data_IF_864238231371
#
_entry.id   IF_864238231371
#
_cell.length_a   1.000
_cell.length_b   1.000
_cell.length_c   1.000
_cell.angle_alpha   90.00
_cell.angle_beta   90.00
_cell.angle_gamma   90.00
#
_symmetry.space_group_name_H-M   'P 1'
#
loop_
_entity.id
_entity.type
_entity.pdbx_description
1 polymer ?
#
# COMPACT_ATOMS: atom_id res chain seq x y z
N UNK A 1 5.17 10.68 -1.21
CA UNK A 1 6.25 9.12 -1.57
C UNK A 1 5.62 8.25 -1.12
N UNK A 2 6.07 7.36 -1.96
CA UNK A 2 5.30 5.94 -1.37
C UNK A 2 5.95 5.17 -0.91
N UNK A 3 5.96 3.92 0.41
CA UNK A 3 6.90 2.85 0.82
C UNK A 3 6.06 2.13 1.21
N UNK A 4 6.56 0.99 0.67
CA UNK A 4 6.23 -0.11 1.03
C UNK A 4 6.65 -0.97 2.00
N UNK A 5 5.64 -1.07 3.08
CA UNK A 5 6.10 -1.40 4.79
C UNK A 5 5.20 -3.20 4.89
N UNK A 6 6.28 -3.80 5.78
CA UNK A 6 5.27 -4.94 6.46
C UNK A 6 5.10 -4.47 8.00
N UNK A 7 3.32 -5.25 7.80
CA UNK A 7 2.97 -4.70 9.05
C UNK A 7 3.22 -5.31 10.44
N UNK A 8 3.35 -5.02 11.64
CA UNK A 8 3.48 -6.04 12.72
C UNK A 8 2.54 -6.51 13.35
N UNK A 9 0.71 -5.86 12.73
CA UNK A 9 -0.21 -6.89 12.92
C UNK A 9 -1.34 -5.82 13.50
N UNK A 10 -0.89 -4.26 13.74
CA UNK A 10 -1.66 -3.53 14.33
C UNK A 10 -2.05 -2.34 13.20
N UNK A 11 -1.59 -2.91 12.25
CA UNK A 11 -1.94 -1.57 11.16
C UNK A 11 -3.01 -1.65 10.59
N UNK A 12 -3.87 -0.25 10.25
CA UNK A 12 -4.86 -0.19 9.58
C UNK A 12 -5.18 0.24 8.52
N UNK A 13 -5.70 -0.12 7.33
CA UNK A 13 -6.21 0.64 6.15
C UNK A 13 -6.98 1.89 6.44
N UNK A 14 -6.55 3.15 5.80
CA UNK A 14 -7.52 4.38 5.98
C UNK A 14 -8.52 4.41 4.78
N UNK A 15 -8.35 3.39 3.54
CA UNK A 15 -9.52 3.49 2.54
C UNK A 15 -10.31 1.89 3.70
N UNK A 16 -10.66 1.38 3.64
CA UNK A 16 -11.26 0.13 3.81
C UNK A 16 -11.57 -0.58 5.37
N UNK A 17 -10.30 0.19 5.92
CA UNK A 17 -10.95 -0.21 7.73
C UNK A 17 -10.23 -1.47 8.14
N UNK A 18 -9.47 -2.05 7.35
CA UNK A 18 -9.40 -3.77 7.43
C UNK A 18 -7.87 -3.32 8.21
N UNK A 19 -7.70 -4.39 9.29
CA UNK A 19 -6.79 -4.04 9.73
C UNK A 19 -5.77 -5.87 9.13
N UNK A 20 -4.33 -4.69 8.84
CA UNK A 20 -3.25 -5.66 8.41
C UNK A 20 -2.70 -6.29 9.30
N UNK A 21 -2.57 -7.89 9.25
CA UNK A 21 -2.11 -8.61 10.11
C UNK A 21 -0.62 -8.65 9.91
N UNK A 22 0.51 -9.46 10.82
CA UNK A 22 1.73 -9.44 10.51
C UNK A 22 1.65 -10.80 10.11
N UNK A 23 2.49 -11.22 8.88
CA UNK A 23 3.72 -10.55 7.97
C UNK A 23 2.95 -9.96 7.15
N UNK A 24 1.46 -9.29 7.14
CA UNK A 24 1.10 -8.57 5.84
C UNK A 24 1.61 -7.29 5.54
N UNK A 25 2.07 -7.07 3.65
CA UNK A 25 2.50 -6.24 3.25
C UNK A 25 1.10 -4.89 3.09
N UNK A 26 1.92 -3.41 3.26
CA UNK A 26 1.14 -2.19 3.07
C UNK A 26 1.79 -1.20 2.20
N UNK A 27 0.79 -0.31 2.02
CA UNK A 27 1.96 0.97 1.16
C UNK A 27 1.59 1.91 2.53
N UNK A 28 2.44 2.93 2.45
CA UNK A 28 2.18 3.93 2.90
C UNK A 28 2.49 5.11 1.90
N UNK A 29 1.79 6.22 1.61
CA UNK A 29 1.67 7.25 0.70
C UNK A 29 1.44 8.69 1.26
N UNK A 30 1.59 9.85 1.10
CA UNK A 30 1.46 11.04 1.43
C UNK A 30 0.11 11.61 0.26
N UNK A 31 -0.76 11.74 1.02
CA UNK A 31 -1.45 12.16 0.18
C UNK A 31 -2.37 13.97 0.59
N UNK A 32 -2.81 14.73 -0.20
CA UNK A 32 -3.90 15.48 0.52
C UNK A 32 -4.88 15.62 -0.69
N UNK A 33 -6.16 15.96 -0.28
CA UNK A 33 -7.60 16.06 -1.27
C UNK A 33 -7.79 14.25 -1.94
N UNK A 34 -6.68 13.45 -1.27
CA UNK A 34 -6.88 12.66 -2.37
C UNK A 34 -5.44 12.17 -3.13
N UNK A 35 -4.65 12.79 -3.46
CA UNK A 35 -4.46 12.93 -4.64
C UNK A 35 -2.49 12.57 -3.77
N UNK A 36 -2.11 12.07 -4.54
CA UNK A 36 -0.51 12.15 -3.97
C UNK A 36 0.32 13.14 -4.39
N UNK A 37 1.17 13.93 -2.72
CA UNK A 37 1.61 14.67 -2.90
C UNK A 37 3.02 14.41 -2.20
N UNK A 38 3.96 15.37 -2.01
CA UNK A 38 5.23 14.94 -1.61
C UNK A 38 5.58 15.30 -0.12
N UNK A 39 4.29 15.90 -0.09
CA UNK A 39 4.12 16.48 1.90
C UNK A 39 2.76 16.61 1.87
N UNK A 40 2.23 15.44 2.77
CA UNK A 40 0.75 15.40 2.98
C UNK A 40 0.39 14.51 4.20
N UNK A 41 -0.95 14.12 4.14
CA UNK A 41 -0.98 13.16 5.47
C UNK A 41 -0.40 11.87 4.93
N UNK A 42 -0.52 11.01 5.94
CA UNK A 42 0.13 10.02 5.88
C UNK A 42 -0.72 8.79 5.66
N UNK A 43 -1.17 8.36 4.85
CA UNK A 43 -2.48 7.39 4.40
C UNK A 43 -1.32 5.94 4.17
N UNK A 44 -2.65 4.90 4.52
CA UNK A 44 -1.89 3.30 4.85
C UNK A 44 -2.48 3.18 4.33
N UNK A 45 -2.23 2.45 3.32
CA UNK A 45 -3.77 1.43 2.43
C UNK A 45 -3.19 -0.31 2.34
N UNK A 46 -4.00 -0.99 2.39
CA UNK A 46 -3.57 -2.92 2.38
C UNK A 46 -3.22 -3.03 0.90
N UNK A 47 -2.96 -4.08 0.68
CA UNK A 47 -2.09 -4.47 -0.81
C UNK A 47 -3.49 -4.40 -1.68
N UNK A 48 -5.06 -5.02 -1.41
CA UNK A 48 -5.79 -4.53 -2.50
C UNK A 48 -6.24 -3.42 -2.02
N UNK A 49 -6.53 -2.05 -1.90
CA UNK A 49 -6.44 -0.86 -1.55
C UNK A 49 -5.70 -0.33 -2.64
N UNK A 50 -4.50 -0.93 -2.56
CA UNK A 50 -2.85 0.16 -3.46
C UNK A 50 -3.15 -0.68 -4.39
N UNK A 51 -3.64 -2.12 -4.37
CA UNK A 51 -3.81 -2.72 -6.45
C UNK A 51 -4.90 -2.00 -7.20
N UNK A 52 -6.06 -1.33 -6.24
CA UNK A 52 -7.24 -1.15 -6.76
C UNK A 52 -7.23 0.62 -7.33
N UNK A 53 -6.22 1.37 -6.49
CA UNK A 53 -5.65 2.47 -6.73
C UNK A 53 -4.82 2.96 -8.35
N UNK A 54 -4.41 1.39 -8.42
CA UNK A 54 -3.11 1.09 -9.48
C UNK A 54 -1.61 1.73 -8.56
N UNK A 55 -1.40 2.01 -7.10
CA UNK A 55 -0.32 2.52 -6.66
C UNK A 55 0.94 0.70 -6.47
N UNK A 56 0.04 -0.19 -6.73
CA UNK A 56 1.01 -1.07 -6.44
C UNK A 56 0.32 -2.38 -8.35
N UNK A 57 1.39 -3.12 -8.40
CA UNK A 57 0.91 -4.63 -9.34
C UNK A 57 1.58 -5.76 -8.65
N UNK A 58 0.82 -6.44 -9.43
CA UNK A 58 1.18 -8.09 -9.26
C UNK A 58 1.97 -8.21 -10.63
N UNK A 59 3.13 -8.43 -10.44
CA UNK A 59 3.90 -9.02 -11.92
C UNK A 59 4.28 -10.40 -11.72
N UNK A 60 3.97 -11.76 -12.75
CA UNK A 60 4.58 -12.89 -12.54
C UNK A 60 5.88 -12.17 -13.05
N UNK A 61 6.92 -12.97 -12.97
CA UNK A 61 8.29 -13.02 -13.75
C UNK A 61 8.72 -14.56 -13.19
N UNK A 62 9.07 -15.51 -14.19
CA UNK A 62 9.63 -16.76 -13.90
C UNK A 62 8.36 -17.50 -13.12
N UNK A 63 7.09 -17.59 -13.30
CA UNK A 63 5.93 -18.29 -12.44
C UNK A 63 6.25 -17.65 -11.06
N UNK A 64 6.89 -16.58 -10.83
CA UNK A 64 6.66 -16.33 -9.55
C UNK A 64 5.90 -14.59 -9.08
N UNK A 65 4.83 -14.78 -8.46
CA UNK A 65 4.27 -13.43 -8.40
C UNK A 65 4.69 -12.91 -7.44
N UNK A 66 5.30 -11.32 -7.49
CA UNK A 66 5.79 -10.20 -6.93
C UNK A 66 4.91 -9.40 -7.29
N UNK A 67 4.58 -8.51 -5.53
CA UNK A 67 4.12 -7.47 -5.72
C UNK A 67 4.78 -6.87 -5.66
N UNK A 68 4.98 -5.75 -6.20
CA UNK A 68 5.80 -4.37 -6.77
C UNK A 68 5.06 -3.16 -6.92
N UNK A 69 5.20 -2.17 -5.49
CA UNK A 69 4.74 -0.81 -5.68
C UNK A 69 5.62 0.15 -6.31
N UNK A 70 4.50 1.13 -7.59
CA UNK A 70 5.09 2.23 -8.31
C UNK A 70 5.66 3.07 -8.16
N UNK A 71 6.35 3.94 -8.39
CA UNK A 71 6.99 4.90 -8.10
C UNK A 71 5.94 5.72 -8.61
#
# INVERSE_FOLDING_TARGET
>A
MRRGCISLGNIKCDKCGRIIGYPERYLVVDEKDGEEVAKGDTVRYCVECALDKGYARYREEKGERTLTFLP
#
